data_IF_008926926974
#
_entry.id   IF_008926926974
#
_cell.length_a   1.000
_cell.length_b   1.000
_cell.length_c   1.000
_cell.angle_alpha   90.00
_cell.angle_beta   90.00
_cell.angle_gamma   90.00
#
_symmetry.space_group_name_H-M   'P 1'
#
loop_
_entity.id
_entity.type
_entity.pdbx_description
1 polymer ?
#
# COMPACT_ATOMS: atom_id res chain seq x y z
N UNK A 1 13.35 8.71 1.38
CA UNK A 1 14.94 7.81 1.64
C UNK A 1 15.16 6.77 2.45
N UNK A 2 15.29 5.73 2.26
CA UNK A 2 14.91 4.43 2.48
C UNK A 2 15.92 4.23 3.68
N UNK A 3 15.80 3.29 4.32
CA UNK A 3 16.77 2.55 5.27
C UNK A 3 18.09 2.53 5.17
N UNK A 4 18.18 1.81 4.02
CA UNK A 4 19.21 2.04 2.89
C UNK A 4 19.12 2.59 1.53
N UNK A 5 19.77 3.60 0.87
CA UNK A 5 19.50 4.25 0.00
C UNK A 5 21.19 4.76 -0.58
N UNK A 6 21.23 4.72 -1.65
CA UNK A 6 22.62 5.45 -2.10
C UNK A 6 22.82 7.19 -2.06
N UNK A 7 21.54 7.87 -1.63
CA UNK A 7 21.52 8.99 -1.48
C UNK A 7 22.03 9.48 0.21
N UNK A 8 21.58 8.53 1.18
CA UNK A 8 21.88 8.59 2.54
C UNK A 8 23.76 8.07 2.43
N UNK A 9 23.77 7.06 1.77
CA UNK A 9 25.18 6.86 1.88
C UNK A 9 26.16 8.43 0.72
N UNK A 10 25.82 9.34 -0.08
CA UNK A 10 25.88 10.44 -0.85
C UNK A 10 26.01 11.71 0.29
N UNK A 11 24.95 11.50 1.55
CA UNK A 11 25.20 12.95 2.09
C UNK A 11 25.72 12.23 2.83
N UNK A 12 26.51 11.23 4.04
CA UNK A 12 27.29 10.84 4.91
C UNK A 12 28.49 11.22 4.21
N UNK A 13 28.78 10.75 2.80
CA UNK A 13 29.94 11.24 2.78
C UNK A 13 30.61 12.67 2.32
N UNK A 14 29.15 13.10 1.78
CA UNK A 14 29.87 14.82 2.25
C UNK A 14 29.78 15.37 3.39
N UNK A 15 28.76 15.06 4.56
CA UNK A 15 28.88 15.87 5.40
C UNK A 15 30.78 15.04 6.19
N UNK A 16 31.29 14.30 5.98
CA UNK A 16 32.45 13.80 6.30
C UNK A 16 33.76 14.48 5.81
N UNK A 17 33.07 14.93 4.68
CA UNK A 17 33.93 16.18 4.11
C UNK A 17 34.00 17.22 4.50
N UNK A 18 33.45 17.43 5.47
CA UNK A 18 33.22 18.82 6.59
C UNK A 18 33.20 18.83 8.01
N UNK A 19 33.19 18.00 8.43
CA UNK A 19 32.85 17.13 10.07
C UNK A 19 33.63 16.32 10.62
N UNK A 20 34.34 16.28 11.56
CA UNK A 20 34.77 15.57 11.92
C UNK A 20 34.00 13.93 12.09
N UNK A 21 35.53 12.77 11.88
CA UNK A 21 34.91 11.41 11.47
C UNK A 21 34.12 10.73 12.85
N UNK A 22 34.53 11.06 13.89
CA UNK A 22 33.95 10.78 15.31
C UNK A 22 32.84 11.60 15.99
N UNK A 23 32.19 12.58 14.64
CA UNK A 23 30.98 13.45 15.36
C UNK A 23 29.92 12.00 14.60
N UNK A 24 29.17 11.65 16.22
CA UNK A 24 27.66 10.86 15.74
C UNK A 24 26.68 11.19 14.24
N UNK A 25 26.41 10.79 13.42
CA UNK A 25 25.16 11.19 12.37
C UNK A 25 24.25 9.69 12.13
N UNK A 26 23.10 10.36 13.11
CA UNK A 26 21.49 9.56 13.05
C UNK A 26 20.88 10.09 11.90
N UNK A 27 20.81 9.40 10.82
CA UNK A 27 19.68 9.11 9.92
C UNK A 27 18.24 9.00 10.04
N UNK A 28 17.22 9.47 10.14
CA UNK A 28 15.89 8.67 10.35
C UNK A 28 15.03 8.99 8.86
N UNK A 29 15.21 7.85 8.66
CA UNK A 29 14.98 6.99 7.10
C UNK A 29 13.22 6.71 7.26
N UNK A 30 12.80 6.76 5.91
CA UNK A 30 11.14 5.98 5.82
C UNK A 30 11.45 5.58 4.28
N UNK A 31 9.52 5.84 3.71
CA UNK A 31 9.75 5.43 2.57
C UNK A 31 9.47 4.06 2.18
N UNK A 32 10.06 3.18 2.87
CA UNK A 32 9.93 1.57 2.55
C UNK A 32 8.75 1.03 3.27
N UNK A 33 8.28 1.74 4.74
CA UNK A 33 7.23 0.96 5.28
C UNK A 33 8.14 -0.01 6.26
N UNK A 34 9.60 -0.18 6.65
CA UNK A 34 10.43 -1.01 7.34
C UNK A 34 10.65 -1.04 8.71
N UNK A 35 10.55 -1.55 9.87
CA UNK A 35 10.80 -1.61 11.21
C UNK A 35 13.02 -2.12 10.81
N UNK A 36 13.71 -1.11 10.62
CA UNK A 36 15.03 -1.82 10.39
C UNK A 36 16.12 -0.08 10.77
N UNK A 37 17.17 -0.65 11.46
CA UNK A 37 18.71 -0.13 11.55
C UNK A 37 19.34 -0.60 10.87
N UNK A 38 20.41 0.11 10.28
CA UNK A 38 21.53 -0.11 9.53
C UNK A 38 22.82 0.91 10.04
N UNK A 39 23.87 -0.03 10.31
CA UNK A 39 25.05 0.63 10.39
C UNK A 39 25.99 1.13 9.26
N UNK A 40 26.05 2.88 8.79
CA UNK A 40 26.52 3.14 7.72
C UNK A 40 28.01 3.28 7.78
N UNK A 41 28.97 3.66 8.97
CA UNK A 41 30.27 3.54 9.59
C UNK A 41 30.27 3.50 10.79
N UNK A 42 31.48 4.12 11.48
CA UNK A 42 31.69 3.49 12.75
C UNK A 42 30.57 4.53 13.54
N UNK A 43 30.71 5.95 12.98
CA UNK A 43 29.95 6.81 13.58
C UNK A 43 28.94 7.22 13.34
N UNK A 44 28.02 6.52 12.46
CA UNK A 44 27.05 6.76 11.61
C UNK A 44 26.06 5.55 11.33
N UNK A 45 24.87 6.12 11.71
CA UNK A 45 23.51 4.84 11.22
C UNK A 45 22.31 5.47 10.77
N UNK A 46 21.53 4.23 10.32
CA UNK A 46 20.04 4.60 9.86
C UNK A 46 19.13 3.88 10.09
N UNK A 47 17.74 4.88 9.85
CA UNK A 47 16.79 4.48 11.65
C UNK A 47 15.30 4.65 10.30
N UNK A 48 14.62 3.28 10.37
CA UNK A 48 13.31 3.70 10.06
C UNK A 48 12.37 2.85 10.74
N UNK A 49 10.97 3.63 11.22
CA UNK A 49 10.08 3.17 11.91
C UNK A 49 9.21 2.68 11.62
N UNK A 50 9.28 1.60 10.70
CA UNK A 50 7.83 1.12 10.20
C UNK A 50 6.37 1.80 9.54
N UNK A 51 5.33 1.69 9.75
CA UNK A 51 4.29 2.68 8.86
C UNK A 51 3.30 2.51 9.59
N UNK A 52 1.92 3.01 9.42
CA UNK A 52 1.02 3.10 9.43
C UNK A 52 0.25 3.59 11.11
N UNK A 53 1.44 4.34 11.79
CA UNK A 53 1.36 4.04 13.75
C UNK A 53 1.52 2.76 14.22
N UNK A 54 2.24 1.70 13.46
CA UNK A 54 2.36 0.31 14.44
C UNK A 54 3.46 0.55 15.08
N UNK A 55 3.93 1.36 14.74
CA UNK A 55 5.91 1.60 15.69
C UNK A 55 5.55 3.03 16.20
N UNK A 56 6.31 2.94 17.15
CA UNK A 56 6.93 4.27 17.83
C UNK A 56 8.77 3.74 17.91
N UNK A 57 9.46 4.42 17.01
CA UNK A 57 11.18 4.13 16.94
C UNK A 57 11.64 4.85 18.15
N UNK A 58 12.52 4.48 18.33
CA UNK A 58 12.81 5.11 19.51
C UNK A 58 14.90 4.86 18.90
N UNK A 59 15.36 6.01 18.96
CA UNK A 59 17.11 5.98 18.55
C UNK A 59 17.85 6.68 19.60
N UNK A 60 19.32 6.30 20.34
CA UNK A 60 19.91 7.02 21.04
C UNK A 60 21.28 6.89 20.86
N UNK A 61 21.79 7.52 20.94
CA UNK A 61 23.56 7.63 20.24
C UNK A 61 24.13 8.49 21.16
N UNK A 62 25.70 8.12 21.74
CA UNK A 62 26.66 8.87 22.58
C UNK A 62 27.66 9.81 21.88
N UNK A 63 27.80 10.88 22.07
CA UNK A 63 28.88 11.92 22.11
C UNK A 63 30.29 11.30 22.26
N UNK A 64 30.57 10.74 23.32
CA UNK A 64 31.46 10.58 24.10
C UNK A 64 32.20 9.08 23.50
N UNK A 65 31.11 7.88 23.34
CA UNK A 65 31.65 6.89 22.76
C UNK A 65 30.68 6.25 21.25
N UNK A 66 31.66 5.36 20.49
CA UNK A 66 30.92 5.25 19.07
C UNK A 66 30.06 3.92 19.42
N UNK A 67 28.84 4.59 20.10
CA UNK A 67 27.52 3.53 20.01
C UNK A 67 26.16 4.34 19.82
N UNK A 68 25.71 3.35 19.08
CA UNK A 68 24.00 3.61 18.69
C UNK A 68 23.51 2.47 19.55
N UNK A 69 22.04 3.42 19.97
CA UNK A 69 21.01 2.05 20.25
C UNK A 69 19.43 2.34 19.69
N UNK A 70 18.71 1.46 19.89
CA UNK A 70 17.32 1.21 19.06
C UNK A 70 16.46 0.34 19.67
N UNK A 71 15.25 1.17 19.80
CA UNK A 71 14.04 -0.19 20.13
C UNK A 71 12.85 0.57 18.80
N UNK A 72 12.29 -0.82 18.71
CA UNK A 72 10.70 -0.52 18.05
C UNK A 72 9.52 -0.97 18.64
N UNK A 73 8.72 0.29 19.65
CA UNK A 73 8.15 0.40 20.27
C UNK A 73 6.69 -0.29 19.65
N UNK A 74 6.01 -1.31 19.93
CA UNK A 74 4.36 -1.04 19.47
C UNK A 74 3.36 0.11 20.09
N UNK A 75 3.20 0.63 18.93
CA UNK A 75 1.95 1.52 18.86
C UNK A 75 1.07 1.55 19.64
N UNK A 76 0.52 0.55 20.45
CA UNK A 76 -0.27 0.47 21.66
C UNK A 76 -0.17 0.55 23.69
N UNK A 77 -1.30 1.53 23.78
CA UNK A 77 -1.24 1.57 25.15
C UNK A 77 -0.68 1.13 26.05
N UNK A 78 -1.27 -0.54 26.11
CA UNK A 78 -0.49 -1.24 26.98
C UNK A 78 1.56 -1.39 26.95
N UNK A 79 2.01 -1.17 25.67
CA UNK A 79 3.31 -1.52 25.08
C UNK A 79 4.05 -0.14 25.98
N UNK A 80 2.97 0.99 25.35
CA UNK A 80 3.91 2.29 25.67
C UNK A 80 3.83 2.47 27.56
N UNK A 81 2.79 1.99 28.14
CA UNK A 81 2.57 1.91 29.82
C UNK A 81 4.03 1.39 30.30
N UNK A 82 4.31 0.40 30.06
CA UNK A 82 5.27 -0.88 30.04
C UNK A 82 6.62 -0.34 30.11
N UNK A 83 6.64 0.38 28.91
CA UNK A 83 8.05 1.09 28.42
C UNK A 83 8.27 2.14 29.17
N UNK A 84 7.13 2.87 29.76
CA UNK A 84 7.60 4.03 30.32
C UNK A 84 7.57 4.15 32.18
N UNK A 85 7.01 2.30 32.32
CA UNK A 85 7.05 2.07 34.09
C UNK A 85 5.61 2.86 34.41
N UNK A 86 4.38 2.90 33.60
CA UNK A 86 3.58 3.73 34.55
C UNK A 86 2.69 2.43 34.60
N UNK A 87 1.54 3.26 35.81
CA UNK A 87 0.48 2.57 35.47
C UNK A 87 -1.04 3.05 35.30
N UNK A 88 -0.92 4.59 35.32
CA UNK A 88 -1.80 5.46 34.47
C UNK A 88 -0.79 6.22 33.45
N UNK A 89 -1.21 5.50 31.98
CA UNK A 89 -0.52 5.99 30.73
C UNK A 89 -1.73 7.31 30.11
N UNK A 90 -2.55 7.97 31.13
CA UNK A 90 -3.56 8.52 30.51
C UNK A 90 -3.22 10.32 31.06
N UNK A 91 -2.99 11.08 30.00
CA UNK A 91 -2.84 12.74 30.79
C UNK A 91 -4.15 13.04 30.21
N UNK A 92 -4.34 14.45 31.05
CA UNK A 92 -5.46 14.97 30.71
C UNK A 92 -5.33 15.33 29.13
N UNK A 93 -5.03 15.88 28.60
CA UNK A 93 -4.18 16.51 27.34
C UNK A 93 -4.29 15.44 26.38
N UNK A 94 -3.90 14.25 26.65
CA UNK A 94 -4.29 12.82 25.34
C UNK A 94 -5.72 12.43 25.65
N UNK A 95 -6.55 12.46 26.90
CA UNK A 95 -8.11 12.42 26.51
C UNK A 95 -8.73 13.36 25.07
N UNK A 96 -8.05 14.65 25.84
CA UNK A 96 -8.74 15.97 25.42
C UNK A 96 -8.88 15.71 23.26
N UNK A 97 -7.28 15.44 22.98
CA UNK A 97 -6.76 15.04 21.74
C UNK A 97 -7.59 13.51 21.25
N UNK A 98 -7.97 12.58 22.31
CA UNK A 98 -8.72 11.39 21.66
C UNK A 98 -10.00 11.52 21.53
N UNK A 99 -10.44 12.66 22.28
CA UNK A 99 -12.16 12.97 21.66
C UNK A 99 -11.93 14.14 20.38
N UNK A 100 -11.28 14.88 20.44
CA UNK A 100 -11.23 15.03 18.87
C UNK A 100 -10.79 14.73 17.93
N UNK A 101 -9.95 13.46 18.19
CA UNK A 101 -9.64 12.48 16.83
C UNK A 101 -11.20 11.75 16.75
N UNK A 102 -11.75 11.46 17.73
CA UNK A 102 -13.58 10.97 17.86
C UNK A 102 -14.76 12.00 17.46
N UNK A 103 -14.35 13.06 17.48
CA UNK A 103 -15.23 14.19 16.74
C UNK A 103 -14.80 14.64 15.33
N UNK A 104 -13.43 14.28 15.21
CA UNK A 104 -13.48 14.33 13.32
C UNK A 104 -14.04 13.04 12.64
N UNK A 105 -13.74 11.80 13.11
CA UNK A 105 -14.04 10.64 12.60
C UNK A 105 -15.69 10.93 12.60
N UNK A 106 -15.96 11.54 13.52
CA UNK A 106 -17.44 11.86 13.27
C UNK A 106 -17.97 12.34 12.28
N UNK A 107 -17.76 13.69 12.10
CA UNK A 107 -17.49 15.24 11.46
C UNK A 107 -17.60 14.23 9.92
N UNK A 108 -16.48 13.40 9.12
CA UNK A 108 -16.28 13.05 8.44
C UNK A 108 -17.04 11.87 7.60
N UNK A 109 -17.93 11.18 8.73
CA UNK A 109 -18.60 9.99 8.77
C UNK A 109 -17.75 8.77 8.29
N UNK A 110 -16.95 8.65 9.00
CA UNK A 110 -15.68 7.79 8.82
C UNK A 110 -16.26 6.58 9.14
N UNK A 111 -17.40 6.32 9.77
CA UNK A 111 -18.06 4.86 10.73
C UNK A 111 -19.35 4.70 9.88
N UNK A 112 -19.47 5.20 8.17
CA UNK A 112 -20.55 5.67 7.50
C UNK A 112 -20.48 3.54 7.25
N UNK A 113 -21.06 2.71 7.61
CA UNK A 113 -21.18 1.67 6.95
C UNK A 113 -21.87 1.37 5.38
N UNK A 114 -21.02 0.35 4.80
CA UNK A 114 -21.83 -0.08 3.51
C UNK A 114 -21.67 -1.45 2.65
N UNK A 115 -21.14 -2.45 3.63
CA UNK A 115 -21.75 -3.30 3.58
C UNK A 115 -20.88 -4.50 4.97
N UNK A 116 -20.80 -5.98 4.34
CA UNK A 116 -20.33 -6.64 5.21
C UNK A 116 -19.62 -7.92 4.22
N UNK A 117 -17.98 -7.33 4.51
CA UNK A 117 -16.88 -8.43 3.85
C UNK A 117 -17.33 -10.03 4.02
N UNK A 118 -17.57 -10.91 3.54
CA UNK A 118 -17.78 -12.33 3.87
C UNK A 118 -16.78 -13.26 4.48
N UNK A 119 -15.78 -12.72 4.07
CA UNK A 119 -13.68 -12.97 4.38
C UNK A 119 -13.16 -12.26 4.31
N UNK A 120 -11.95 -12.74 5.34
CA UNK A 120 -11.07 -11.29 5.47
C UNK A 120 -10.62 -11.42 3.55
N UNK A 121 -9.59 -10.23 2.88
CA UNK A 121 -9.01 -10.47 2.03
C UNK A 121 -7.81 -10.13 2.13
N UNK A 122 -6.74 -10.19 1.82
CA UNK A 122 -5.21 -9.90 2.14
C UNK A 122 -4.31 -9.27 0.86
N UNK A 123 -4.01 -8.17 1.33
CA UNK A 123 -3.15 -7.13 0.02
C UNK A 123 -1.95 -8.25 -0.52
N UNK A 124 -1.40 -9.08 0.40
CA UNK A 124 0.03 -9.80 -0.11
C UNK A 124 -0.57 -10.87 -0.42
N UNK A 125 -1.51 -11.59 -1.13
CA UNK A 125 -1.11 -12.97 -1.28
C UNK A 125 -1.55 -13.38 -2.88
N UNK A 126 -0.91 -13.76 -3.11
CA UNK A 126 -0.86 -14.64 -4.81
C UNK A 126 -2.49 -14.02 -5.84
N UNK A 127 -2.75 -13.69 -6.81
CA UNK A 127 -3.79 -13.61 -7.95
C UNK A 127 -4.53 -14.81 -7.54
N UNK A 128 -4.03 -16.24 -7.39
CA UNK A 128 -5.00 -17.31 -7.41
C UNK A 128 -5.66 -17.36 -6.15
N UNK A 129 -5.04 -16.91 -5.53
CA UNK A 129 -5.75 -17.56 -3.71
C UNK A 129 -6.94 -16.90 -3.44
N UNK A 130 -7.92 -17.56 -3.32
CA UNK A 130 -9.74 -17.10 -3.02
C UNK A 130 -9.35 -16.37 -2.06
N UNK A 131 -8.09 -15.63 -1.01
CA UNK A 131 -8.53 -15.00 -0.29
C UNK A 131 -7.04 -13.35 -0.57
N UNK A 132 -7.34 -13.42 -1.79
CA UNK A 132 -6.47 -12.09 -2.60
C UNK A 132 -7.42 -11.37 -2.49
N UNK A 133 -6.91 -10.13 -2.21
CA UNK A 133 -7.42 -8.53 -2.14
C UNK A 133 -7.49 -8.47 -3.09
N UNK A 134 -6.26 -8.30 -4.26
CA UNK A 134 -5.97 -8.34 -5.72
C UNK A 134 -6.69 -8.91 -6.41
N UNK A 135 -6.83 -10.51 -6.36
CA UNK A 135 -7.25 -11.64 -7.00
C UNK A 135 -9.10 -11.15 -6.98
N UNK A 136 -9.59 -10.83 -5.98
CA UNK A 136 -11.18 -10.08 -5.87
C UNK A 136 -11.00 -8.93 -6.92
N UNK A 137 -9.88 -7.63 -6.42
CA UNK A 137 -10.65 -6.60 -7.44
C UNK A 137 -10.30 -6.78 -8.49
N UNK A 138 -9.06 -7.60 -9.16
CA UNK A 138 -9.23 -8.41 -10.48
C UNK A 138 -10.30 -9.03 -11.33
N UNK A 139 -10.91 -9.82 -10.31
CA UNK A 139 -12.06 -10.74 -11.22
C UNK A 139 -13.11 -10.41 -10.83
N UNK A 140 -13.38 -9.60 -9.50
CA UNK A 140 -14.92 -9.29 -9.49
C UNK A 140 -15.05 -7.41 -9.55
N UNK A 141 -14.43 -7.17 -8.59
CA UNK A 141 -14.64 -5.34 -8.03
C UNK A 141 -14.12 -4.72 -9.65
N UNK A 142 -13.61 -4.47 -10.46
CA UNK A 142 -13.25 -3.66 -11.78
C UNK A 142 -13.77 -4.11 -12.53
N UNK A 143 -14.97 -5.40 -13.02
CA UNK A 143 -15.66 -6.31 -14.23
C UNK A 143 -17.29 -5.96 -13.59
N UNK A 144 -17.10 -5.69 -12.26
CA UNK A 144 -19.06 -5.22 -11.80
C UNK A 144 -19.08 -3.67 -11.88
N UNK A 145 -17.87 -3.15 -10.96
CA UNK A 145 -18.06 -1.39 -10.93
C UNK A 145 -17.63 -0.75 -12.08
N UNK A 146 -16.82 -1.29 -12.76
CA UNK A 146 -16.02 -0.08 -13.83
C UNK A 146 -16.64 -0.80 -15.63
N UNK A 147 -16.98 -1.88 -15.75
CA UNK A 147 -17.07 -2.47 -17.12
C UNK A 147 -18.40 -3.08 -17.05
N UNK A 148 -19.41 -3.36 -16.15
CA UNK A 148 -20.41 -4.36 -16.47
C UNK A 148 -20.33 -5.20 -16.86
N UNK A 149 -19.58 -5.97 -16.32
CA UNK A 149 -18.90 -7.66 -16.97
C UNK A 149 -18.79 -7.41 -18.38
N UNK A 150 -18.42 -6.20 -19.28
CA UNK A 150 -18.09 -6.79 -20.19
C UNK A 150 -16.75 -6.96 -20.42
N UNK A 151 -16.48 -8.50 -20.41
CA UNK A 151 -15.17 -9.46 -21.03
C UNK A 151 -14.60 -8.79 -22.43
N UNK A 152 -14.84 -7.77 -22.85
CA UNK A 152 -13.78 -7.09 -24.01
C UNK A 152 -12.73 -5.92 -23.11
N UNK A 153 -13.06 -5.60 -22.15
CA UNK A 153 -12.59 -4.48 -21.28
C UNK A 153 -11.46 -4.31 -20.14
N UNK A 154 -10.40 -3.98 -20.29
CA UNK A 154 -9.22 -4.62 -18.78
C UNK A 154 -8.78 -3.70 -18.70
N UNK A 155 -8.69 -3.25 -16.78
CA UNK A 155 -7.74 -2.53 -16.33
C UNK A 155 -6.69 -2.92 -16.47
N UNK A 156 -5.68 -2.22 -16.43
CA UNK A 156 -4.06 -2.38 -16.45
C UNK A 156 -3.53 -1.48 -14.66
N UNK A 157 -3.71 -2.35 -13.81
CA UNK A 157 -2.86 -1.25 -12.54
C UNK A 157 -1.70 -1.70 -11.54
N UNK A 158 -1.02 -0.48 -11.30
CA UNK A 158 0.25 -0.98 -10.23
C UNK A 158 -0.47 -1.87 -9.03
N UNK A 159 -0.09 -2.74 -8.24
CA UNK A 159 -0.25 -3.30 -6.78
C UNK A 159 -0.14 -2.52 -5.90
N UNK A 160 0.34 -1.55 -5.80
CA UNK A 160 0.86 -0.18 -4.86
C UNK A 160 -0.48 0.61 -4.36
N UNK A 161 -1.51 0.36 -4.84
CA UNK A 161 -2.88 1.18 -4.98
C UNK A 161 -3.62 0.48 -3.78
N UNK A 162 -3.92 -0.66 -3.46
CA UNK A 162 -4.12 -0.92 -2.09
C UNK A 162 -2.41 -1.01 -1.27
N UNK A 163 -3.46 -0.61 0.04
CA UNK A 163 -2.67 -0.31 1.27
C UNK A 163 -2.89 -1.08 2.46
N UNK A 164 -4.18 -1.67 2.42
CA UNK A 164 -4.25 -2.61 3.75
C UNK A 164 -4.94 -3.63 3.69
N UNK A 165 -5.42 -4.56 4.20
CA UNK A 165 -6.10 -6.28 4.26
C UNK A 165 -7.37 -5.23 4.14
N UNK A 166 -8.73 -5.73 3.71
CA UNK A 166 -9.74 -6.28 4.26
C UNK A 166 -10.32 -7.23 4.85
N UNK A 167 -10.52 -6.89 6.13
CA UNK A 167 -10.86 -7.93 7.13
C UNK A 167 -12.21 -7.93 7.05
N UNK A 168 -12.76 -9.58 7.44
CA UNK A 168 -14.31 -9.99 7.51
C UNK A 168 -15.14 -9.48 8.16
N UNK A 169 -16.52 -9.30 8.37
CA UNK A 169 -17.35 -8.39 8.65
C UNK A 169 -18.02 -6.88 8.68
N UNK A 170 -18.20 -6.03 9.20
CA UNK A 170 -18.76 -4.66 9.27
C UNK A 170 -17.84 -4.10 8.60
N UNK A 171 -17.78 -3.34 7.04
CA UNK A 171 -17.31 -2.05 5.88
C UNK A 171 -17.57 -1.20 5.99
N UNK A 172 -16.80 -0.12 6.81
CA UNK A 172 -17.48 1.09 6.61
C UNK A 172 -16.35 2.48 5.55
N UNK A 173 -16.75 3.41 6.45
CA UNK A 173 -16.00 4.25 4.84
C UNK A 173 -14.37 4.45 5.64
N UNK A 174 -13.97 4.40 6.66
CA UNK A 174 -12.66 3.97 6.94
C UNK A 174 -11.94 3.07 7.15
N UNK A 175 -12.41 2.24 6.47
CA UNK A 175 -11.99 0.65 5.84
C UNK A 175 -11.46 0.86 4.65
N UNK A 176 -12.46 1.11 3.92
CA UNK A 176 -12.32 1.35 2.15
C UNK A 176 -11.27 2.47 2.56
N UNK A 177 -11.58 3.57 2.93
CA UNK A 177 -9.95 4.76 2.55
C UNK A 177 -8.53 4.37 3.30
N UNK A 178 -8.96 3.44 3.95
CA UNK A 178 -7.21 2.85 4.44
C UNK A 178 -7.10 2.24 3.63
N UNK A 179 -7.87 0.97 2.98
CA UNK A 179 -7.63 -0.11 2.36
C UNK A 179 -7.18 0.63 0.67
N UNK A 180 -8.13 1.47 0.00
CA UNK A 180 -7.61 1.93 -1.32
C UNK A 180 -7.93 3.53 -1.56
N UNK A 181 -6.99 4.34 -0.54
CA UNK A 181 -6.94 5.55 -0.44
C UNK A 181 -6.76 6.36 -1.74
N UNK A 182 -6.90 6.29 -2.84
CA UNK A 182 -5.87 6.82 -3.59
C UNK A 182 -7.38 7.20 -4.75
N UNK A 183 -7.79 8.67 -4.80
CA UNK A 183 -8.69 8.78 -5.92
C UNK A 183 -8.62 8.86 -7.17
N UNK A 184 -7.56 8.01 -7.63
CA UNK A 184 -7.22 8.14 -9.10
C UNK A 184 -8.56 7.73 -9.89
N UNK A 185 -8.50 8.43 -11.09
CA UNK A 185 -9.39 8.25 -12.40
C UNK A 185 -8.94 7.51 -13.18
N UNK A 186 -10.23 6.97 -13.94
CA UNK A 186 -9.55 6.16 -15.15
C UNK A 186 -9.62 6.48 -16.31
N UNK A 187 -8.59 5.99 -17.35
CA UNK A 187 -7.98 6.09 -18.39
C UNK A 187 -7.84 5.51 -19.43
N UNK A 188 -8.85 5.43 -20.51
CA UNK A 188 -8.26 4.80 -21.77
C UNK A 188 -6.96 4.73 -22.17
N UNK A 189 -6.18 3.46 -22.71
CA UNK A 189 -4.75 4.03 -23.26
C UNK A 189 -4.66 3.37 -24.27
N UNK A 190 -5.48 2.39 -24.79
CA UNK A 190 -5.32 1.63 -25.86
C UNK A 190 -6.38 0.99 -26.81
N UNK A 191 -7.22 0.95 -27.82
CA UNK A 191 -8.36 -0.29 -28.28
C UNK A 191 -8.20 -1.40 -28.71
N UNK A 192 -9.22 -1.77 -28.78
CA UNK A 192 -9.17 -3.42 -30.12
C UNK A 192 -7.35 -4.18 -29.67
N UNK A 193 -7.19 -3.92 -28.37
CA UNK A 193 -5.67 -4.55 -28.32
C UNK A 193 -6.07 -6.63 -28.50
N UNK A 194 -5.24 -6.76 -29.50
CA UNK A 194 -5.16 -8.49 -29.45
C UNK A 194 -4.55 -8.83 -28.02
N UNK A 195 -5.16 -9.83 -27.61
CA UNK A 195 -4.53 -10.38 -25.91
C UNK A 195 -3.16 -10.88 -26.24
N UNK A 196 -2.43 -11.36 -27.09
CA UNK A 196 -1.49 -12.24 -27.13
C UNK A 196 -0.58 -10.74 -27.06
N UNK A 197 -1.09 -9.27 -27.95
CA UNK A 197 -0.04 -8.17 -27.66
C UNK A 197 -0.05 -7.89 -26.14
N UNK A 198 -1.18 -8.29 -25.66
CA UNK A 198 -1.68 -7.52 -24.53
C UNK A 198 -0.77 -8.23 -23.05
N UNK A 199 -0.36 -9.53 -23.26
CA UNK A 199 0.06 -10.24 -22.63
C UNK A 199 1.84 -9.90 -22.49
N UNK A 200 2.15 -9.83 -23.73
CA UNK A 200 3.91 -8.96 -24.00
C UNK A 200 3.97 -7.41 -23.06
N UNK A 201 2.47 -6.44 -23.33
CA UNK A 201 2.84 -5.31 -22.53
C UNK A 201 2.85 -5.48 -20.50
N UNK A 202 1.80 -6.58 -20.55
CA UNK A 202 2.06 -6.85 -18.75
C UNK A 202 3.48 -7.78 -18.64
N UNK A 203 3.86 -8.77 -19.64
CA UNK A 203 5.31 -8.81 -19.14
C UNK A 203 5.80 -7.92 -18.96
N UNK A 204 6.19 -6.42 -20.21
CA UNK A 204 7.43 -5.43 -19.77
C UNK A 204 6.92 -4.65 -19.06
N UNK A 205 5.68 -4.32 -18.44
CA UNK A 205 4.96 -3.76 -17.16
C UNK A 205 6.19 -3.94 -16.06
N UNK A 206 5.83 -5.47 -15.82
CA UNK A 206 6.53 -6.26 -14.76
C UNK A 206 7.84 -6.62 -14.94
N UNK A 207 8.47 -6.70 -15.86
CA UNK A 207 9.69 -6.50 -16.14
C UNK A 207 10.57 -5.45 -15.39
N UNK A 208 10.49 -4.29 -16.29
CA UNK A 208 10.28 -2.85 -16.14
C UNK A 208 10.83 -2.54 -15.07
N UNK A 209 10.04 -2.81 -13.46
CA UNK A 209 9.22 -2.85 -12.65
C UNK A 209 10.54 -3.58 -11.64
N UNK A 210 10.88 -4.84 -11.55
CA UNK A 210 11.63 -5.63 -11.25
C UNK A 210 13.15 -5.19 -11.28
N UNK A 211 13.26 -5.17 -12.92
CA UNK A 211 14.88 -3.64 -13.38
C UNK A 211 15.00 -2.98 -12.09
N UNK A 212 13.71 -2.08 -11.88
CA UNK A 212 13.94 -0.92 -10.84
C UNK A 212 13.94 -1.60 -9.43
N UNK A 213 13.70 -2.51 -8.99
CA UNK A 213 13.35 -3.24 -7.53
C UNK A 213 15.15 -3.79 -7.14
N UNK A 214 15.41 -4.60 -8.35
CA UNK A 214 16.98 -5.15 -8.59
C UNK A 214 17.83 -4.15 -8.51
N UNK A 215 17.79 -3.01 -9.46
CA UNK A 215 19.03 -1.61 -9.22
C UNK A 215 18.42 -1.40 -7.91
N UNK A 216 18.19 -1.01 -7.36
CA UNK A 216 18.03 -1.40 -5.60
C UNK A 216 18.69 -2.17 -4.97
N UNK A 217 17.92 -3.34 -4.65
CA UNK A 217 17.84 -4.12 -3.87
C UNK A 217 19.60 -4.97 -4.15
N UNK A 218 20.15 -5.07 -4.95
CA UNK A 218 21.66 -5.66 -5.86
C UNK A 218 22.78 -4.72 -5.41
N UNK A 219 22.36 -3.39 -5.11
CA UNK A 219 23.23 -2.68 -3.92
C UNK A 219 22.80 -2.67 -2.73
N UNK A 220 21.60 -3.50 -2.10
CA UNK A 220 21.21 -3.03 -0.53
C UNK A 220 21.39 -4.53 0.28
N UNK A 221 21.92 -5.72 -0.21
CA UNK A 221 21.37 -6.84 0.72
C UNK A 221 22.66 -7.93 0.71
N UNK A 222 23.60 -7.57 2.03
CA UNK A 222 24.06 -8.77 2.48
C UNK A 222 23.60 -9.04 4.17
N UNK A 223 22.41 -8.65 4.43
CA UNK A 223 21.74 -9.13 5.64
C UNK A 223 20.18 -10.37 5.32
N UNK A 224 19.46 -10.37 5.88
CA UNK A 224 18.72 -11.56 5.94
C UNK A 224 17.27 -11.68 5.68
N UNK A 225 17.15 -10.34 5.18
CA UNK A 225 15.52 -10.20 4.74
C UNK A 225 15.10 -10.61 3.13
N UNK A 226 15.79 -11.06 2.49
CA UNK A 226 15.55 -11.91 1.03
C UNK A 226 14.85 -12.42 0.99
N UNK A 227 13.32 -12.47 1.61
CA UNK A 227 12.17 -13.17 1.31
C UNK A 227 10.90 -13.08 1.23
N UNK A 228 10.99 -11.16 1.05
CA UNK A 228 9.76 -11.72 0.42
C UNK A 228 9.92 -11.35 -1.54
N UNK A 229 9.74 -12.71 -2.48
CA UNK A 229 9.69 -12.63 -3.57
C UNK A 229 7.92 -11.85 -3.96
N UNK A 230 7.82 -11.05 -4.59
CA UNK A 230 6.54 -10.18 -4.49
C UNK A 230 5.66 -11.42 -4.68
N UNK A 231 4.73 -11.91 -3.90
CA UNK A 231 3.98 -12.70 -4.27
C UNK A 231 2.67 -12.50 -5.57
N UNK A 232 2.80 -11.38 -5.61
CA UNK A 232 2.31 -9.87 -6.67
C UNK A 232 3.06 -9.94 -7.68
N UNK A 233 2.54 -9.83 -9.32
CA UNK A 233 3.15 -8.94 -10.05
C UNK A 233 3.16 -7.62 -9.47
N UNK A 234 3.77 -6.39 -10.20
CA UNK A 234 4.01 -5.22 -9.99
C UNK A 234 2.98 -4.62 -10.49
N UNK A 235 2.48 -5.35 -11.89
CA UNK A 235 1.07 -4.94 -12.52
C UNK A 235 -0.21 -6.37 -12.76
N UNK A 236 -1.02 -5.73 -12.44
CA UNK A 236 -1.89 -6.77 -12.66
C UNK A 236 -3.04 -6.24 -13.88
N UNK A 237 -3.81 -7.55 -14.12
CA UNK A 237 -4.90 -6.61 -15.51
C UNK A 237 -6.27 -7.53 -14.79
N UNK A 238 -7.55 -6.88 -15.21
CA UNK A 238 -8.54 -7.16 -14.46
C UNK A 238 -9.18 -8.04 -15.79
N UNK A 239 -9.86 -8.99 -15.70
CA UNK A 239 -10.27 -9.95 -16.87
C UNK A 239 -9.23 -10.98 -17.00
N UNK A 240 -9.79 -11.82 -17.80
CA UNK A 240 -9.09 -12.98 -18.46
C UNK A 240 -8.46 -12.73 -19.57
N UNK A 241 -7.04 -12.14 -19.05
CA UNK A 241 -6.22 -12.25 -20.37
C UNK A 241 -5.75 -13.21 -21.14
N UNK A 242 -6.08 -14.18 -20.55
CA UNK A 242 -5.19 -15.76 -21.10
C UNK A 242 -5.96 -15.63 -23.09
N UNK A 243 -7.12 -15.65 -23.21
CA UNK A 243 -7.56 -15.93 -24.76
C UNK A 243 -6.84 -14.50 -25.35
N UNK A 244 -5.31 -15.63 -26.43
CA UNK A 244 -4.80 -14.65 -27.39
C UNK A 244 -5.23 -13.89 -28.44
N UNK A 245 -6.24 -14.67 -28.91
CA UNK A 245 -6.96 -14.23 -30.15
C UNK A 245 -8.75 -13.17 -30.20
N UNK A 246 -8.62 -13.08 -28.90
CA UNK A 246 -9.81 -11.95 -28.55
C UNK A 246 -9.19 -10.79 -28.46
N UNK A 247 -10.02 -9.48 -28.89
CA UNK A 247 -9.60 -8.00 -28.42
C UNK A 247 -9.76 -7.44 -27.22
N UNK A 248 -9.11 -6.52 -26.74
CA UNK A 248 -9.59 -5.92 -25.76
C UNK A 248 -8.94 -4.33 -25.66
N UNK A 249 -10.61 -3.33 -24.92
CA UNK A 249 -10.41 -1.85 -25.17
C UNK A 249 -9.16 -2.05 -23.51
N UNK A 250 -8.55 -1.63 -23.34
CA UNK A 250 -7.43 -1.40 -22.23
C UNK A 250 -7.46 0.23 -21.63
N UNK A 251 -7.73 0.35 -20.34
CA UNK A 251 -7.46 1.30 -19.67
C UNK A 251 -6.71 0.76 -18.34
N UNK A 252 -6.40 2.29 -17.81
CA UNK A 252 -5.44 1.95 -16.43
C UNK A 252 -5.87 3.34 -15.08
N UNK A 253 -5.27 3.06 -13.83
CA UNK A 253 -5.62 4.38 -13.32
C UNK A 253 -4.74 5.53 -13.85
N UNK A 254 -5.02 6.95 -12.99
CA UNK A 254 -4.20 7.73 -13.53
C UNK A 254 -2.98 7.90 -13.34
N UNK A 255 -2.29 7.80 -11.72
CA UNK A 255 -1.30 6.88 -11.74
C UNK A 255 -0.26 6.39 -12.73
N UNK A 256 -0.96 5.33 -13.03
CA UNK A 256 -0.40 4.38 -13.94
C UNK A 256 -0.41 4.47 -15.36
N UNK A 257 -0.76 5.76 -15.64
CA UNK A 257 -0.98 6.45 -17.68
C UNK A 257 0.51 6.28 -18.41
N UNK A 258 1.34 6.49 -17.43
CA UNK A 258 2.47 6.80 -18.19
C UNK A 258 3.19 5.79 -18.02
N UNK A 259 3.49 4.79 -17.04
CA UNK A 259 3.91 3.46 -17.27
C UNK A 259 2.92 2.80 -18.81
N UNK A 260 2.15 2.83 -18.34
CA UNK A 260 1.22 1.82 -19.53
C UNK A 260 1.29 2.35 -20.99
N UNK A 261 1.30 3.71 -20.61
CA UNK A 261 1.19 4.22 -22.33
C UNK A 261 2.58 3.85 -22.78
N UNK A 262 4.15 3.92 -22.02
CA UNK A 262 5.14 3.50 -22.30
C UNK A 262 5.15 2.64 -23.13
N UNK A 263 4.70 1.50 -22.08
CA UNK A 263 4.56 0.32 -22.13
C UNK A 263 4.17 -0.33 -23.70
N UNK A 264 3.08 0.13 -23.80
CA UNK A 264 2.71 0.49 -25.42
C UNK A 264 3.72 0.52 -26.53
N UNK A 265 3.95 1.97 -26.57
CA UNK A 265 4.36 2.56 -27.34
C UNK A 265 5.68 1.64 -27.52
N UNK A 266 6.55 1.26 -26.32
CA UNK A 266 7.61 0.24 -27.28
C UNK A 266 7.85 -0.53 -27.53
N UNK A 267 6.28 -1.09 -28.02
CA UNK A 267 5.93 -2.03 -28.91
C UNK A 267 5.29 -1.45 -30.40
N UNK A 268 5.74 -0.24 -30.53
CA UNK A 268 4.69 0.79 -31.44
C UNK A 268 3.59 1.11 -31.65
N UNK A 269 2.80 0.54 -30.26
CA UNK A 269 1.60 0.82 -30.42
C UNK A 269 1.60 2.16 -29.94
N UNK A 270 0.42 3.58 -30.92
CA UNK A 270 0.03 4.45 -30.19
C UNK A 270 -1.00 4.64 -29.30
N UNK A 271 -0.70 5.13 -28.22
CA UNK A 271 -1.88 5.40 -27.15
C UNK A 271 -2.70 6.71 -27.11
N UNK A 272 -4.10 6.77 -26.92
CA UNK A 272 -4.66 7.72 -26.84
C UNK A 272 -5.41 7.53 -25.37
N UNK A 273 -4.94 8.63 -24.49
CA UNK A 273 -5.26 8.81 -22.87
C UNK A 273 -6.24 9.49 -23.00
N UNK A 274 -7.60 9.53 -22.90
CA UNK A 274 -8.73 9.85 -22.23
C UNK A 274 -9.35 9.44 -20.97
N UNK A 275 -9.92 10.61 -20.43
CA UNK A 275 -10.21 9.98 -18.86
C UNK A 275 -11.96 9.86 -19.11
N UNK A 276 -11.91 8.37 -18.54
CA UNK A 276 -13.67 8.11 -18.47
C UNK A 276 -13.90 7.93 -17.29
N UNK A 277 -15.18 8.30 -17.25
CA UNK A 277 -15.86 8.15 -15.99
C UNK A 277 -15.57 9.29 -14.49
N UNK A 278 -16.11 10.49 -15.06
CA UNK A 278 -15.94 11.38 -14.31
C UNK A 278 -16.21 11.36 -12.71
N UNK A 279 -16.70 10.72 -12.35
CA UNK A 279 -16.63 10.74 -11.01
C UNK A 279 -16.66 9.29 -10.50
N UNK A 280 -16.16 8.49 -10.80
CA UNK A 280 -15.25 6.56 -10.60
C UNK A 280 -14.19 6.69 -10.79
N UNK A 281 -13.48 6.44 -8.98
CA UNK A 281 -12.24 6.24 -8.39
C UNK A 281 -12.01 5.19 -8.09
N UNK A 282 -10.50 4.86 -8.08
CA UNK A 282 -10.29 3.38 -7.10
C UNK A 282 -11.22 3.16 -5.44
N UNK A 283 -11.06 4.37 -4.97
CA UNK A 283 -11.93 4.40 -3.78
C UNK A 283 -12.95 4.28 -3.84
N UNK A 284 -14.03 4.79 -4.72
CA UNK A 284 -15.49 4.83 -4.81
C UNK A 284 -15.89 3.49 -5.42
N UNK A 285 -15.14 3.07 -6.50
CA UNK A 285 -16.07 1.21 -6.94
C UNK A 285 -15.74 0.67 -5.99
N UNK A 286 -14.72 0.48 -4.75
CA UNK A 286 -14.98 -0.27 -3.87
C UNK A 286 -16.06 -0.26 -2.67
N UNK A 287 -16.75 1.34 -2.72
CA UNK A 287 -17.91 1.68 -1.72
C UNK A 287 -19.03 1.14 -2.62
N UNK A 288 -18.96 1.07 -4.01
CA UNK A 288 -19.70 0.77 -4.82
C UNK A 288 -20.42 -0.44 -5.22
N UNK A 289 -19.69 -1.87 -5.01
CA UNK A 289 -19.71 -2.88 -5.14
C UNK A 289 -19.73 -3.86 -3.69
N UNK A 290 -19.35 -3.20 -2.65
CA UNK A 290 -19.57 -3.88 -1.26
C UNK A 290 -21.32 -3.11 -0.96
N UNK A 291 -21.00 -2.07 -0.83
CA UNK A 291 -22.90 -1.72 -1.16
C UNK A 291 -23.65 -2.49 -2.26
N UNK A 292 -23.44 -3.02 -2.84
CA UNK A 292 -24.27 -3.81 -4.06
C UNK A 292 -23.83 -5.31 -4.11
N UNK A 293 -22.91 -5.58 -3.47
CA UNK A 293 -22.62 -7.39 -3.35
C UNK A 293 -22.66 -7.84 -1.93
N UNK A 294 -22.37 -7.13 -1.07
CA UNK A 294 -22.22 -7.51 0.00
C UNK A 294 -22.96 -6.58 1.03
N UNK A 295 -24.74 -6.45 0.62
CA UNK A 295 -25.26 -6.50 1.76
C UNK A 295 -25.39 -7.32 3.02
N UNK A 296 -25.08 -6.40 4.01
CA UNK A 296 -24.71 -6.58 5.54
C UNK A 296 -26.26 -7.67 5.73
N UNK A 297 -26.46 -8.66 6.26
CA UNK A 297 -27.44 -9.42 6.51
C UNK A 297 -28.73 -8.77 7.35
N UNK A 298 -29.94 -8.08 7.31
CA UNK A 298 -30.34 -7.47 8.09
C UNK A 298 -30.71 -9.12 9.33
N UNK A 299 -29.95 -8.88 10.00
CA UNK A 299 -30.38 -9.79 11.28
C UNK A 299 -32.07 -9.65 11.59
N UNK A 300 -32.57 -10.74 11.35
CA UNK A 300 -34.31 -10.99 12.41
C UNK A 300 -34.04 -10.78 13.70
N UNK A 301 -34.31 -10.02 14.03
CA UNK A 301 -34.34 -9.40 15.50
C UNK A 301 -33.33 -10.19 16.47
N UNK A 302 -32.76 -9.40 17.05
CA UNK A 302 -32.50 -9.32 18.55
C UNK A 302 -31.91 -10.69 19.26
N UNK A 303 -30.99 -10.38 19.72
CA UNK A 303 -29.90 -10.67 20.85
C UNK A 303 -29.00 -10.22 21.15
N UNK A 304 -29.27 -9.07 22.55
CA UNK A 304 -28.76 -8.13 22.36
C UNK A 304 -27.55 -9.38 23.07
N UNK A 305 -26.18 -8.90 23.19
CA UNK A 305 -25.19 -9.17 23.56
C UNK A 305 -24.67 -8.43 24.32
N UNK A 306 -24.66 -7.96 25.43
CA UNK A 306 -23.87 -7.44 26.56
C UNK A 306 -22.87 -7.82 26.73
N UNK A 307 -21.74 -7.24 26.06
CA UNK A 307 -19.99 -6.83 26.31
C UNK A 307 -20.14 -6.32 27.78
N UNK A 308 -20.17 -7.12 28.67
CA UNK A 308 -20.09 -6.99 29.91
C UNK A 308 -18.50 -6.48 30.03
N UNK A 309 -18.13 -4.81 30.93
CA UNK A 309 -16.75 -4.45 31.62
C UNK A 309 -15.28 -5.04 31.17
#
# INVERSE_FOLDING_TARGET
MDLEDPSVYTLLKSMRGIIADNIPIQFLTGHTHYRGWTKLDDWAASFEAGHYLDTIGFCSFSSSFNQFSYDFIDANVPRMAAVLGLSDFQTTAGKSLSNEIKAAQAALRLNQVYGCAPKTYYSGQPLDDENSLWGLYASEVVPFTLFENNASRVLIQSTGSLRYDLYSGQVDKNDIVTMSPFEDSYWTVAQRIRGSTLKLVMANLNMASRSRVLETNRRHYNGTAATQIDKLPAYISSGNVAKPDEHYDVFTALFDVSSVSSAFESLGISTQNVQVYEKTTDTSIWSSYIAKEWPCEIGLKGLAHSRLK
#
